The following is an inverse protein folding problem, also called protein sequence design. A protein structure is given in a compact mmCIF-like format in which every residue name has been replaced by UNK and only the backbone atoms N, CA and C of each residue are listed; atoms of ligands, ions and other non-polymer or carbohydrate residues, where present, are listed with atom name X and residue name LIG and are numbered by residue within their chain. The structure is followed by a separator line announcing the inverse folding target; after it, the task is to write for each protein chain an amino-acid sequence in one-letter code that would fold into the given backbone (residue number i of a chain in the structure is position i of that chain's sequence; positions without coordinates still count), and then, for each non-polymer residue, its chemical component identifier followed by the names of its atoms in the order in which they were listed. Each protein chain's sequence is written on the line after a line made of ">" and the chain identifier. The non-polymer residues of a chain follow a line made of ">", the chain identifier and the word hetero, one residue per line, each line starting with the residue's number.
data_IF_338521344044
#
_entry.id   IF_338521344044
#
_cell.length_a   1.000
_cell.length_b   1.000
_cell.length_c   1.000
_cell.angle_alpha   90.00
_cell.angle_beta   90.00
_cell.angle_gamma   90.00
#
_symmetry.space_group_name_H-M   'P 1'
#
loop_
_entity.id
_entity.type
_entity.pdbx_description
1 polymer ?
#
# COMPACT_ATOMS: atom_id res chain seq x y z
N UNK A 1 -67.85 19.06 1.73
CA UNK A 1 -66.45 18.51 1.64
C UNK A 1 -66.51 17.33 0.77
N UNK A 2 -65.89 17.96 -0.36
CA UNK A 2 -66.44 16.61 -1.59
C UNK A 2 -64.84 15.47 -1.33
N UNK A 3 -65.84 14.33 -1.18
CA UNK A 3 -64.70 12.95 -1.18
C UNK A 3 -63.51 13.33 -1.83
N UNK A 4 -63.78 13.47 -3.09
CA UNK A 4 -62.95 13.84 -4.10
C UNK A 4 -61.95 14.66 -4.20
N UNK A 5 -61.87 15.67 -3.26
CA UNK A 5 -60.84 16.59 -2.99
C UNK A 5 -59.89 16.32 -1.93
N UNK A 6 -60.81 15.57 -0.78
CA UNK A 6 -59.30 14.79 0.24
C UNK A 6 -58.49 13.76 -0.16
N UNK A 7 -59.43 12.79 -1.37
CA UNK A 7 -58.37 11.54 -2.21
C UNK A 7 -57.65 12.23 -3.12
N UNK A 8 -57.62 13.19 -3.60
CA UNK A 8 -56.65 14.12 -4.83
C UNK A 8 -55.57 14.56 -4.12
N UNK A 9 -55.98 15.65 -2.46
CA UNK A 9 -54.46 15.75 -1.54
C UNK A 9 -54.00 15.14 -1.19
N UNK A 10 -54.77 13.44 -0.45
CA UNK A 10 -53.61 12.96 -0.39
C UNK A 10 -53.16 11.59 -1.14
N UNK A 11 -53.56 11.81 -2.51
CA UNK A 11 -52.64 11.25 -3.50
C UNK A 11 -51.44 12.29 -4.12
N UNK A 12 -51.46 13.62 -3.54
CA UNK A 12 -50.61 14.37 -4.24
C UNK A 12 -49.03 14.58 -3.10
N UNK A 13 -49.86 14.26 -1.26
CA UNK A 13 -48.63 14.03 -0.77
C UNK A 13 -47.87 12.99 -0.65
N UNK A 14 -48.81 11.60 -0.97
CA UNK A 14 -48.03 10.80 -1.13
C UNK A 14 -47.03 10.60 -2.20
N UNK A 15 -46.97 11.19 -3.27
CA UNK A 15 -46.34 11.48 -4.56
C UNK A 15 -45.36 12.36 -4.12
N UNK A 16 -45.53 13.26 -3.36
CA UNK A 16 -44.44 14.07 -2.60
C UNK A 16 -42.79 13.26 -1.65
N UNK A 17 -44.10 12.62 -0.81
CA UNK A 17 -43.01 11.52 -0.21
C UNK A 17 -42.14 10.69 -0.53
N UNK A 18 -42.70 9.65 -1.35
CA UNK A 18 -42.17 8.69 -2.53
C UNK A 18 -40.70 9.29 -3.36
N UNK A 19 -41.33 10.70 -3.85
CA UNK A 19 -40.87 11.46 -4.70
C UNK A 19 -39.07 12.12 -4.09
N UNK A 20 -39.51 12.55 -2.69
CA UNK A 20 -38.34 12.95 -1.89
C UNK A 20 -37.40 11.70 -1.59
N UNK A 21 -38.42 10.95 -1.04
CA UNK A 21 -37.64 9.28 -0.36
C UNK A 21 -36.68 8.59 -1.89
N UNK A 22 -37.17 8.65 -3.04
CA UNK A 22 -36.55 8.48 -4.02
C UNK A 22 -35.29 9.22 -4.32
N UNK A 23 -35.13 10.33 -4.11
CA UNK A 23 -34.31 11.32 -4.52
C UNK A 23 -33.09 11.48 -3.36
N UNK A 24 -33.74 11.41 -2.04
CA UNK A 24 -32.72 11.60 -0.83
C UNK A 24 -31.90 10.20 -0.96
N UNK A 25 -32.09 8.73 -1.32
CA UNK A 25 -31.58 7.50 -1.39
C UNK A 25 -30.47 7.71 -2.38
N UNK A 26 -30.99 7.98 -4.03
CA UNK A 26 -30.25 8.00 -4.56
C UNK A 26 -28.83 9.02 -4.94
N UNK A 27 -29.09 10.51 -4.73
CA UNK A 27 -28.25 11.26 -3.63
C UNK A 27 -27.09 10.81 -2.53
N UNK A 28 -27.97 10.00 -1.67
CA UNK A 28 -27.01 9.17 -0.63
C UNK A 28 -26.09 8.10 -1.45
N UNK A 29 -26.75 7.20 -1.83
CA UNK A 29 -26.32 5.92 -2.52
C UNK A 29 -25.06 6.79 -3.67
N UNK A 30 -25.18 7.76 -4.49
CA UNK A 30 -24.06 8.40 -5.20
C UNK A 30 -23.23 8.98 -4.42
N UNK A 31 -23.31 9.65 -3.51
CA UNK A 31 -22.45 9.94 -2.17
C UNK A 31 -21.36 8.76 -1.55
N UNK A 32 -21.92 7.68 -1.68
CA UNK A 32 -21.15 6.05 -0.83
C UNK A 32 -20.37 6.20 -1.85
N UNK A 33 -21.00 6.11 -3.47
CA UNK A 33 -20.26 5.73 -4.28
C UNK A 33 -18.61 6.18 -4.67
N UNK A 34 -19.21 7.84 -4.22
CA UNK A 34 -17.77 9.03 -4.93
C UNK A 34 -16.97 8.75 -3.72
N UNK A 35 -17.26 8.14 -2.52
CA UNK A 35 -16.58 8.07 -1.66
C UNK A 35 -15.58 6.52 -1.43
N UNK A 36 -16.04 5.68 -2.31
CA UNK A 36 -15.59 4.60 -2.75
C UNK A 36 -14.53 4.48 -3.76
N UNK A 37 -14.85 5.13 -4.62
CA UNK A 37 -13.89 5.76 -6.06
C UNK A 37 -12.72 6.55 -5.54
N UNK A 38 -12.72 7.67 -4.69
CA UNK A 38 -12.20 8.34 -3.83
C UNK A 38 -10.86 7.31 -2.85
N UNK A 39 -11.36 6.61 -2.43
CA UNK A 39 -10.48 5.71 -1.29
C UNK A 39 -9.51 4.59 -2.67
N UNK A 40 -10.50 4.25 -3.92
CA UNK A 40 -10.00 3.59 -4.57
C UNK A 40 -8.90 3.82 -5.75
N UNK A 41 -8.80 5.23 -6.13
CA UNK A 41 -7.92 6.14 -6.82
C UNK A 41 -7.14 7.00 -5.90
N UNK A 42 -6.98 7.26 -4.72
CA UNK A 42 -6.52 7.72 -4.51
C UNK A 42 -5.85 7.63 -2.85
N UNK A 43 -5.98 6.28 -2.55
CA UNK A 43 -5.34 5.66 -1.47
C UNK A 43 -5.07 4.57 -1.62
N UNK A 44 -5.97 3.30 -2.08
CA UNK A 44 -5.60 1.46 -2.37
C UNK A 44 -5.02 1.60 -3.57
N UNK A 45 -5.05 1.90 -4.87
CA UNK A 45 -4.46 1.77 -6.10
C UNK A 45 -2.86 2.28 -6.06
N UNK A 46 -3.19 3.60 -5.34
CA UNK A 46 -1.95 4.10 -5.13
C UNK A 46 -0.57 3.45 -4.17
N UNK A 47 -1.14 3.02 -2.70
CA UNK A 47 -0.32 1.83 -1.87
C UNK A 47 -0.04 0.55 -2.70
N UNK A 48 -1.08 0.03 -3.37
CA UNK A 48 -0.55 -1.09 -4.09
C UNK A 48 0.16 -0.82 -5.53
N UNK A 49 0.03 -0.21 -6.29
CA UNK A 49 1.29 0.18 -7.27
C UNK A 49 2.89 0.80 -6.43
N UNK A 50 2.92 1.54 -5.62
CA UNK A 50 3.99 1.41 -4.99
C UNK A 50 4.65 -0.24 -4.59
N UNK A 51 3.59 -0.62 -3.43
CA UNK A 51 4.03 -1.97 -3.54
C UNK A 51 4.47 -2.52 -4.13
N UNK A 52 3.61 -2.99 -5.43
CA UNK A 52 4.57 -3.78 -6.29
C UNK A 52 5.91 -3.79 -7.50
N UNK A 53 5.54 -2.13 -7.09
CA UNK A 53 7.37 -1.53 -7.62
C UNK A 53 8.20 -1.84 -6.53
N UNK A 54 8.04 -1.79 -5.03
CA UNK A 54 9.20 -2.25 -3.88
C UNK A 54 9.15 -3.89 -4.50
N UNK A 55 8.47 -4.35 -4.05
CA UNK A 55 8.54 -6.30 -4.31
C UNK A 55 9.19 -6.75 -6.08
N UNK A 56 9.07 -5.97 -7.06
CA UNK A 56 9.38 -6.15 -8.05
C UNK A 56 11.61 -5.79 -8.14
N UNK A 57 11.70 -4.55 -7.55
CA UNK A 57 12.98 -4.12 -7.38
C UNK A 57 13.24 -5.20 -6.34
N UNK A 58 12.77 -5.22 -4.96
CA UNK A 58 12.97 -6.34 -4.08
C UNK A 58 13.49 -7.71 -4.38
N UNK A 59 13.16 -8.48 -5.00
CA UNK A 59 12.87 -9.72 -5.43
C UNK A 59 13.88 -9.62 -6.65
N UNK A 60 14.30 -8.47 -7.37
CA UNK A 60 15.47 -9.02 -7.78
C UNK A 60 16.51 -8.38 -7.70
N UNK A 61 16.54 -7.68 -6.88
CA UNK A 61 17.79 -7.39 -5.51
C UNK A 61 18.26 -8.39 -5.14
N UNK A 62 17.11 -9.23 -4.49
CA UNK A 62 17.51 -10.18 -3.39
C UNK A 62 18.21 -11.55 -3.93
N UNK A 63 17.56 -11.92 -5.38
CA UNK A 63 18.07 -13.01 -6.29
C UNK A 63 19.25 -12.75 -6.89
N UNK A 64 19.69 -11.40 -7.47
CA UNK A 64 20.88 -10.71 -7.65
C UNK A 64 22.20 -11.47 -6.53
N UNK A 65 21.54 -10.75 -5.37
CA UNK A 65 22.36 -10.91 -3.75
C UNK A 65 22.68 -12.54 -3.41
N UNK A 66 22.26 -13.44 -3.50
CA UNK A 66 21.88 -14.28 -3.46
C UNK A 66 22.69 -15.74 -4.48
N UNK A 67 22.51 -15.38 -5.67
CA UNK A 67 23.30 -15.62 -6.54
C UNK A 67 24.97 -15.37 -6.43
N UNK A 68 24.40 -13.94 -6.64
CA UNK A 68 26.58 -13.61 -6.36
C UNK A 68 27.71 -14.28 -5.24
N UNK A 69 26.55 -14.41 -4.12
CA UNK A 69 26.91 -14.63 -2.65
C UNK A 69 27.14 -16.07 -2.89
N UNK A 70 26.55 -16.41 -3.19
CA UNK A 70 26.57 -18.05 -3.41
C UNK A 70 28.08 -18.72 -4.39
N UNK A 71 28.64 -17.77 -5.24
CA UNK A 71 29.36 -18.04 -6.69
C UNK A 71 30.70 -17.19 -5.77
N UNK A 72 30.71 -15.97 -5.17
CA UNK A 72 32.18 -14.99 -4.72
C UNK A 72 33.23 -16.20 -3.99
N UNK A 73 32.83 -17.37 -2.90
CA UNK A 73 34.14 -18.24 -2.69
C UNK A 73 34.73 -18.61 -3.66
N UNK A 74 34.11 -19.02 -4.78
CA UNK A 74 35.09 -19.58 -6.04
C UNK A 74 35.93 -18.73 -6.46
N UNK A 75 34.69 -17.42 -6.82
CA UNK A 75 35.67 -16.42 -7.48
C UNK A 75 36.65 -15.54 -6.95
N UNK A 76 36.78 -15.30 -5.90
CA UNK A 76 37.78 -14.88 -4.58
C UNK A 76 39.21 -15.91 -4.78
N UNK A 77 38.68 -16.96 -4.94
CA UNK A 77 39.95 -17.93 -5.55
C UNK A 77 40.55 -18.04 -6.85
N UNK A 78 39.55 -17.98 -7.77
CA UNK A 78 39.75 -18.19 -8.97
C UNK A 78 39.68 -17.38 -10.62
N UNK A 79 39.18 -16.63 -9.95
CA UNK A 79 38.49 -15.18 -10.93
C UNK A 79 39.89 -14.07 -11.18
N UNK A 80 39.93 -13.36 -11.91
CA UNK A 80 40.61 -12.55 -12.62
C UNK A 80 40.00 -11.20 -12.08
N UNK A 81 41.02 -10.27 -11.42
CA UNK A 81 40.28 -8.85 -11.03
C UNK A 81 39.45 -8.49 -11.46
N UNK A 82 39.06 -8.31 -13.17
CA UNK A 82 38.00 -7.88 -13.62
C UNK A 82 36.75 -8.04 -13.26
N UNK A 83 36.73 -9.89 -12.89
CA UNK A 83 35.27 -10.49 -12.35
C UNK A 83 35.40 -10.26 -11.13
N UNK A 84 36.22 -10.02 -10.02
CA UNK A 84 36.01 -9.63 -8.97
C UNK A 84 35.20 -8.46 -8.73
N UNK A 85 35.95 -7.31 -9.29
CA UNK A 85 35.26 -5.85 -9.46
C UNK A 85 34.26 -5.89 -10.43
N UNK A 86 33.65 -7.12 -11.14
CA UNK A 86 31.98 -7.25 -11.38
C UNK A 86 31.16 -7.59 -10.19
N UNK A 87 31.47 -8.63 -9.03
CA UNK A 87 30.95 -9.06 -8.24
C UNK A 87 30.70 -7.84 -6.77
N UNK A 88 31.54 -7.27 -7.05
CA UNK A 88 31.51 -6.14 -5.99
C UNK A 88 30.98 -5.03 -6.53
N UNK A 89 31.23 -4.64 -7.86
CA UNK A 89 29.70 -3.45 -8.30
C UNK A 89 28.68 -3.42 -8.06
N UNK A 90 28.16 -5.19 -7.99
CA UNK A 90 26.27 -5.99 -7.91
C UNK A 90 26.12 -5.81 -6.38
N UNK A 91 27.21 -6.09 -5.23
CA UNK A 91 26.90 -5.48 -4.04
C UNK A 91 26.44 -4.20 -3.83
N UNK A 92 27.24 -3.10 -4.15
CA UNK A 92 27.32 -1.75 -4.16
C UNK A 92 26.12 -1.20 -4.74
N UNK A 93 26.10 -1.41 -5.95
CA UNK A 93 24.34 -1.80 -6.63
C UNK A 93 23.46 -2.02 -5.89
N UNK A 94 23.62 -3.06 -5.20
CA UNK A 94 22.90 -3.37 -3.84
C UNK A 94 21.98 -2.21 -3.08
N UNK A 95 23.29 -2.01 -2.17
CA UNK A 95 23.52 -0.99 -1.24
C UNK A 95 22.89 0.14 -1.64
N UNK A 96 23.25 0.96 -3.02
CA UNK A 96 22.57 2.01 -3.84
C UNK A 96 21.45 2.14 -3.91
N UNK A 97 21.08 0.40 -4.60
CA UNK A 97 19.18 0.59 -5.17
C UNK A 97 18.17 0.81 -3.61
N UNK A 98 18.71 0.57 -2.71
CA UNK A 98 18.31 0.00 -1.28
C UNK A 98 18.03 1.12 -0.76
N UNK A 99 19.01 2.44 -0.49
CA UNK A 99 19.39 3.90 -0.47
C UNK A 99 18.20 4.88 -0.83
N UNK A 100 18.81 4.30 -2.28
CA UNK A 100 18.34 5.57 -3.37
C UNK A 100 16.77 5.29 -4.22
N UNK A 101 16.33 4.08 -3.64
CA UNK A 101 15.20 3.86 -4.66
C UNK A 101 14.01 2.94 -3.80
N UNK A 102 14.59 1.78 -2.90
CA UNK A 102 12.97 1.02 -1.86
C UNK A 102 13.17 2.22 -0.77
N UNK A 103 14.00 2.34 0.06
CA UNK A 103 13.43 2.81 1.10
C UNK A 103 12.91 4.28 0.72
N UNK A 104 13.12 5.47 0.01
CA UNK A 104 12.24 6.36 -0.50
C UNK A 104 10.96 6.03 -1.13
N UNK A 105 11.03 4.65 -1.77
CA UNK A 105 9.34 3.97 -2.07
C UNK A 105 8.30 3.74 -0.64
N UNK A 106 9.37 3.27 0.07
CA UNK A 106 8.58 2.54 1.61
C UNK A 106 8.50 4.10 2.41
N UNK A 107 9.09 5.43 2.21
CA UNK A 107 8.87 6.69 2.28
C UNK A 107 7.31 7.30 1.71
N UNK A 108 7.42 6.97 0.56
CA UNK A 108 6.45 7.69 -0.41
C UNK A 108 5.00 6.78 -0.04
N UNK A 109 4.70 5.71 0.61
CA UNK A 109 4.13 4.34 1.30
C UNK A 109 3.77 5.73 2.52
N UNK A 110 4.60 5.34 3.56
CA UNK A 110 4.15 6.37 4.33
C UNK A 110 2.96 7.70 4.18
N UNK A 111 4.09 8.40 3.83
CA UNK A 111 3.73 9.58 3.45
C UNK A 111 1.87 9.37 2.89
N UNK A 112 1.86 8.68 1.76
CA UNK A 112 0.40 8.76 1.25
C UNK A 112 -0.57 7.98 2.05
N UNK A 113 0.03 7.22 3.33
CA UNK A 113 -0.83 6.88 4.21
C UNK A 113 -1.47 8.02 5.06
N UNK A 114 0.08 8.88 6.09
CA UNK A 114 -0.32 9.85 6.72
C UNK A 114 -1.74 10.41 5.62
N UNK A 115 -1.14 11.30 4.48
CA UNK A 115 -1.72 12.51 4.23
C UNK A 115 -3.52 11.76 3.39
N UNK A 116 -3.63 10.84 3.37
CA UNK A 116 -4.71 9.76 3.46
C UNK A 116 -5.37 9.37 4.10
N UNK A 117 -4.74 9.09 5.08
CA UNK A 117 -5.21 8.26 6.51
C UNK A 117 -7.28 8.34 6.31
N UNK A 118 -7.68 9.28 6.33
CA UNK A 118 -9.32 9.55 6.24
C UNK A 118 -9.97 8.60 5.64
N UNK A 119 -8.80 8.57 4.30
CA UNK A 119 -9.69 7.42 3.56
C UNK A 119 -9.41 5.74 3.54
N UNK A 120 -8.56 5.64 4.20
CA UNK A 120 -8.45 4.38 5.23
C UNK A 120 -9.23 3.44 5.96
N UNK A 121 -9.53 2.30 5.38
CA UNK A 121 -10.21 1.61 6.50
C UNK A 121 -10.14 1.37 7.54
N UNK A 122 -10.73 1.32 8.69
CA UNK A 122 -10.62 0.77 10.30
C UNK A 122 -9.44 -0.44 10.07
N UNK A 123 -9.82 -1.08 9.21
CA UNK A 123 -8.61 -2.47 9.64
C UNK A 123 -7.60 -2.01 9.44
N UNK A 124 -7.16 -1.19 7.64
CA UNK A 124 -6.05 -0.68 7.20
C UNK A 124 -5.18 0.46 8.12
N UNK A 125 -5.67 1.08 8.91
CA UNK A 125 -5.40 2.20 9.67
C UNK A 125 -5.12 1.71 10.90
N UNK A 126 -4.76 0.18 10.99
CA UNK A 126 -4.31 -0.30 12.58
C UNK A 126 -2.69 -0.76 12.37
N UNK A 127 -2.54 -0.48 10.77
CA UNK A 127 -1.35 -1.30 10.64
C UNK A 127 -0.44 -0.61 9.95
N UNK A 128 -0.68 0.76 10.40
CA UNK A 128 0.04 2.40 9.90
C UNK A 128 1.47 2.58 10.62
N UNK A 129 1.33 2.17 12.14
CA UNK A 129 2.56 2.12 13.16
C UNK A 129 3.23 0.88 12.90
N UNK A 130 3.12 -0.04 11.87
CA UNK A 130 3.95 -0.98 11.92
C UNK A 130 4.94 -0.55 10.54
N UNK A 131 4.38 0.10 9.90
CA UNK A 131 4.37 0.26 8.28
C UNK A 131 5.66 1.55 8.65
N UNK A 132 5.37 2.61 9.37
CA UNK A 132 6.23 3.46 9.87
C UNK A 132 7.47 3.28 10.67
N UNK A 133 7.31 2.03 11.54
CA UNK A 133 8.72 1.35 12.51
C UNK A 133 9.35 0.95 11.78
N UNK A 134 9.12 0.29 10.63
CA UNK A 134 9.68 -0.78 9.76
C UNK A 134 10.79 0.56 8.79
N UNK A 135 9.96 1.71 8.05
CA UNK A 135 10.72 2.75 7.67
C UNK A 135 11.70 3.09 8.08
N UNK A 136 11.72 3.30 9.53
CA UNK A 136 12.75 4.27 10.43
C UNK A 136 13.54 3.56 10.58
N UNK A 137 13.03 2.29 10.79
CA UNK A 137 14.93 1.11 11.11
C UNK A 137 15.47 1.19 9.73
N UNK A 138 15.07 1.05 8.67
CA UNK A 138 15.80 0.97 7.23
C UNK A 138 16.78 2.53 7.26
N UNK A 139 16.30 3.65 7.96
CA UNK A 139 16.51 4.69 7.84
C UNK A 139 17.75 5.01 8.70
N UNK A 140 17.46 4.29 10.20
CA UNK A 140 18.47 4.37 10.70
C UNK A 140 19.78 2.86 10.69
N UNK A 141 19.79 1.91 9.87
CA UNK A 141 20.24 1.45 9.26
C UNK A 141 21.22 1.36 8.08
N UNK A 142 20.73 2.70 7.31
CA UNK A 142 21.79 3.13 6.29
C UNK A 142 22.02 4.36 6.90
N UNK A 143 22.05 5.41 7.86
CA UNK A 143 22.74 6.25 8.59
C UNK A 143 23.74 5.74 9.56
N UNK A 144 23.66 4.44 9.87
CA UNK A 144 24.17 4.34 10.66
C UNK A 144 24.40 2.81 10.86
N UNK A 145 24.82 1.63 9.90
CA UNK A 145 24.74 -0.29 10.39
C UNK A 145 24.82 -0.38 11.79
N UNK A 146 24.02 -1.17 12.05
CA UNK A 146 23.82 -2.13 13.57
C UNK A 146 23.86 -3.11 12.84
N UNK A 147 23.88 -4.36 14.38
CA UNK A 147 24.76 -5.93 14.16
C UNK A 147 23.11 -6.16 13.81
N UNK A 148 23.42 -7.25 12.81
CA UNK A 148 21.76 -8.34 12.11
C UNK A 148 21.02 -9.04 13.18
N UNK A 149 22.03 -9.26 14.72
CA UNK A 149 21.26 -9.58 15.64
C UNK A 149 19.84 -8.71 15.94
N UNK A 150 20.54 -7.32 16.04
CA UNK A 150 19.57 -6.43 16.65
C UNK A 150 18.48 -6.23 15.89
N UNK A 151 18.85 -6.13 14.20
CA UNK A 151 17.62 -6.20 13.20
C UNK A 151 16.47 -7.33 13.22
N UNK A 152 17.01 -8.55 13.53
CA UNK A 152 15.87 -10.01 13.85
C UNK A 152 15.22 -10.06 15.22
N UNK A 153 15.62 -9.63 16.40
CA UNK A 153 14.83 -9.02 17.24
C UNK A 153 14.15 -8.51 17.52
N UNK A 154 14.25 -7.06 16.64
CA UNK A 154 13.28 -6.20 16.41
C UNK A 154 12.14 -6.66 15.79
N UNK A 155 12.31 -8.23 15.25
CA UNK A 155 11.38 -8.40 13.56
C UNK A 155 11.71 -7.53 12.49
N UNK A 156 12.38 -7.29 12.18
CA UNK A 156 12.73 -6.15 11.12
C UNK A 156 12.71 -7.22 9.72
N UNK A 157 11.40 -7.28 9.38
CA UNK A 157 11.58 -8.28 7.53
C UNK A 157 10.35 -7.79 7.18
N UNK A 158 10.30 -7.85 6.18
CA UNK A 158 9.48 -7.63 4.55
C UNK A 158 8.32 -8.51 5.08
N UNK A 159 7.99 -9.68 5.65
CA UNK A 159 7.41 -10.49 6.08
C UNK A 159 6.45 -9.31 7.24
N UNK A 160 6.67 -9.05 7.84
CA UNK A 160 6.39 -8.41 9.41
C UNK A 160 5.19 -7.63 8.52
N UNK A 161 4.90 -6.54 7.14
CA UNK A 161 4.32 -5.90 6.62
C UNK A 161 3.42 -6.33 6.00
N UNK A 162 3.27 -8.03 5.72
CA UNK A 162 2.54 -8.89 4.70
C UNK A 162 1.12 -8.69 5.26
N UNK A 163 0.95 -8.62 6.52
CA UNK A 163 -0.79 -8.07 6.72
C UNK A 163 -1.06 -6.96 6.36
N UNK A 164 -0.54 -5.70 6.34
CA UNK A 164 -0.67 -4.72 5.96
C UNK A 164 -1.10 -4.96 4.50
N UNK A 165 -0.36 -5.74 3.25
CA UNK A 165 -0.22 -5.33 1.46
C UNK A 165 -1.72 -6.48 1.58
N UNK A 166 -2.36 -7.64 2.47
CA UNK A 166 -3.60 -8.19 2.21
C UNK A 166 -4.58 -7.77 2.84
N UNK A 167 -4.50 -6.56 3.71
CA UNK A 167 -5.62 -6.01 3.67
C UNK A 167 -5.62 -5.28 2.93
N UNK A 168 -4.36 -4.51 2.65
CA UNK A 168 -4.86 -3.45 1.04
C UNK A 168 -5.52 -4.12 -0.12
N UNK A 169 -4.88 -5.32 -0.71
CA UNK A 169 -5.55 -6.01 -1.40
C UNK A 169 -7.25 -6.50 -1.39
N UNK A 170 -7.39 -7.17 0.44
CA UNK A 170 -8.63 -7.63 0.35
C UNK A 170 -9.75 -6.14 0.43
N UNK A 171 -9.13 -4.57 0.73
CA UNK A 171 -10.19 -3.63 0.90
C UNK A 171 -10.27 -3.20 -0.99
N UNK A 172 -9.10 -3.10 -1.58
CA UNK A 172 -9.24 -2.71 -2.71
C UNK A 172 -10.19 -3.54 -3.64
N UNK A 173 -9.80 -4.78 -4.02
CA UNK A 173 -11.30 -5.91 -4.30
C UNK A 173 -12.11 -6.02 -3.96
N UNK A 174 -12.85 -5.42 -2.34
CA UNK A 174 -14.25 -5.24 -1.67
C UNK A 174 -14.48 -3.58 -2.14
N UNK A 175 -14.11 -3.11 -2.54
CA UNK A 175 -14.11 -1.47 -3.25
C UNK A 175 -14.81 -1.76 -4.68
N UNK A 176 -13.42 -2.66 -5.28
CA UNK A 176 -14.29 -2.77 -6.45
C UNK A 176 -15.60 -3.09 -6.62
N UNK A 177 -15.72 -4.51 -6.07
CA UNK A 177 -16.83 -5.28 -6.17
C UNK A 177 -18.27 -4.41 -5.82
N UNK A 178 -17.89 -3.13 -5.45
CA UNK A 178 -19.12 -2.43 -4.87
C UNK A 178 -19.65 -1.23 -5.63
N UNK A 179 -18.51 -1.12 -6.56
CA UNK A 179 -18.70 0.04 -7.62
C UNK A 179 -18.60 -0.54 -9.26
N UNK A 180 -18.89 -2.22 -9.45
CA UNK A 180 -19.49 -2.42 -10.18
C UNK A 180 -20.51 -3.36 -10.43
#
# INVERSE_FOLDING_TARGET
>A
MNANALVSAGAGLLGVIVGGALTAYTQWRGRVNERHRDQLQNFYSPLLGLREQIRAKSELRTRLHSVAGAQFPNIARTASEDEKEAYTSILEYSEKQLKEELVPAYEQMVKLFTDRMYLAEASTRTHYKKLVDFVEIWKRFIAKPFPSSVAYEIGHSEQALQPLYDDLECNFKRLQNKLG
#
